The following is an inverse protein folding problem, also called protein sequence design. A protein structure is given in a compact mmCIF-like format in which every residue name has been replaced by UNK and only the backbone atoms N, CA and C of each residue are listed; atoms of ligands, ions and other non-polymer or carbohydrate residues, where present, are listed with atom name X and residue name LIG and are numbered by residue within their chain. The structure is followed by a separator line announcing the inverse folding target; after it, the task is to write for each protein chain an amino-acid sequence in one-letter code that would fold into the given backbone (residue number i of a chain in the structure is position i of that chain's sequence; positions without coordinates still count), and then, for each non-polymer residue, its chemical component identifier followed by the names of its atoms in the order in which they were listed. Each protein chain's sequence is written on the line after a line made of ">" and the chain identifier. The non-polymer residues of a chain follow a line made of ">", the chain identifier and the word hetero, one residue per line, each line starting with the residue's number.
data_IF_145459447325
#
_entry.id   IF_145459447325
#
_cell.length_a   1.000
_cell.length_b   1.000
_cell.length_c   1.000
_cell.angle_alpha   90.00
_cell.angle_beta   90.00
_cell.angle_gamma   90.00
#
_symmetry.space_group_name_H-M   'P 1'
#
loop_
_entity.id
_entity.type
_entity.pdbx_description
1 polymer ?
#
# COMPACT_ATOMS: atom_id res chain seq x y z
N UNK A 1 -10.77 -4.84 2.59
CA UNK A 1 -11.72 -4.58 3.94
C UNK A 1 -10.54 -3.84 4.65
N UNK A 2 -11.19 -2.90 5.25
CA UNK A 2 -11.35 -1.98 6.66
C UNK A 2 -11.43 -3.01 7.65
N UNK A 3 -9.89 -2.28 8.55
CA UNK A 3 -10.44 -2.96 9.62
C UNK A 3 -9.51 -3.90 10.70
N UNK A 4 -9.03 -4.39 8.81
CA UNK A 4 -8.49 -5.79 9.23
C UNK A 4 -7.08 -5.74 9.95
N UNK A 5 -6.16 -4.67 9.85
CA UNK A 5 -5.42 -4.32 11.28
C UNK A 5 -4.01 -4.45 9.65
N UNK A 6 -3.95 -3.79 8.42
CA UNK A 6 -3.23 -3.76 6.95
C UNK A 6 -2.07 -2.75 7.83
N UNK A 7 -2.54 -2.08 8.34
CA UNK A 7 -1.30 -0.36 9.16
C UNK A 7 -0.58 -1.40 10.23
N UNK A 8 -1.69 -1.84 10.84
CA UNK A 8 -0.72 -2.47 11.84
C UNK A 8 0.37 -3.65 11.64
N UNK A 9 -0.26 -4.39 10.52
CA UNK A 9 0.73 -5.89 10.31
C UNK A 9 1.85 -4.90 9.58
N UNK A 10 1.67 -3.46 8.76
CA UNK A 10 3.05 -2.70 8.04
C UNK A 10 3.56 -1.77 9.35
N UNK A 11 3.57 -1.59 10.21
CA UNK A 11 4.37 -0.99 11.24
C UNK A 11 5.22 -1.82 12.18
N UNK A 12 4.81 -3.56 11.68
CA UNK A 12 6.22 -4.39 11.91
C UNK A 12 7.05 -4.48 10.90
N UNK A 13 5.68 -4.61 10.00
CA UNK A 13 6.73 -5.27 8.72
C UNK A 13 7.95 -4.21 7.88
N UNK A 14 7.54 -3.19 7.98
CA UNK A 14 8.62 -1.98 7.14
C UNK A 14 9.80 -1.92 8.44
N UNK A 15 9.81 -1.90 9.57
CA UNK A 15 11.39 -2.44 10.56
C UNK A 15 12.02 -3.60 10.50
N UNK A 16 11.17 -4.51 10.13
CA UNK A 16 11.47 -5.95 9.80
C UNK A 16 12.25 -6.14 8.63
N UNK A 17 11.95 -5.38 7.40
CA UNK A 17 12.42 -5.10 6.46
C UNK A 17 14.16 -4.35 6.22
N UNK A 18 13.64 -2.84 6.63
CA UNK A 18 14.49 -2.17 6.83
C UNK A 18 15.53 -2.07 7.93
N UNK A 19 15.73 -3.29 9.35
CA UNK A 19 16.94 -3.79 9.76
C UNK A 19 17.37 -5.00 8.74
N UNK A 20 17.12 -4.96 7.84
CA UNK A 20 17.75 -6.11 6.86
C UNK A 20 18.98 -5.33 6.00
N UNK A 21 18.91 -4.19 5.86
CA UNK A 21 19.12 -2.83 5.17
C UNK A 21 18.86 -2.60 4.50
N UNK A 22 17.38 -2.50 4.23
CA UNK A 22 16.70 -2.88 2.71
C UNK A 22 16.06 -0.98 2.65
N UNK A 23 15.78 -0.32 1.57
CA UNK A 23 15.26 1.00 1.35
C UNK A 23 13.78 0.66 1.26
N UNK A 24 12.43 0.75 2.12
CA UNK A 24 10.97 1.03 1.42
C UNK A 24 10.62 1.97 1.76
N UNK A 25 9.61 2.17 0.37
CA UNK A 25 8.83 3.21 0.44
C UNK A 25 7.36 2.37 0.64
N UNK A 26 6.43 3.52 0.95
CA UNK A 26 4.95 3.00 0.77
C UNK A 26 3.98 4.02 0.01
N UNK A 27 2.73 3.56 -0.68
CA UNK A 27 1.82 4.36 -1.23
C UNK A 27 0.66 3.46 -0.45
N UNK A 28 0.39 4.65 0.16
CA UNK A 28 -1.41 4.15 0.36
C UNK A 28 -2.51 4.82 0.13
N UNK A 29 -3.42 4.24 -0.99
CA UNK A 29 -4.98 4.62 -1.34
C UNK A 29 -5.51 4.68 -0.36
N UNK A 30 -6.40 5.79 -0.37
CA UNK A 30 -7.37 5.90 1.08
C UNK A 30 -8.41 6.60 0.02
N UNK A 31 -9.74 6.20 0.23
CA UNK A 31 -10.92 6.00 -0.51
C UNK A 31 -11.79 7.62 0.51
N UNK A 32 -11.05 8.09 1.27
CA UNK A 32 -11.57 9.26 1.87
C UNK A 32 -11.53 10.76 0.98
N UNK A 33 -12.94 10.91 0.81
CA UNK A 33 -12.55 12.16 -0.21
C UNK A 33 -12.03 13.22 0.12
N UNK A 34 -11.03 13.53 1.33
CA UNK A 34 -10.05 14.55 1.69
C UNK A 34 -9.19 13.77 2.24
N UNK A 35 -8.14 14.01 1.88
CA UNK A 35 -6.81 13.40 2.66
C UNK A 35 -6.09 15.02 3.57
N UNK A 36 -6.09 14.81 4.83
CA UNK A 36 -5.80 15.88 5.54
C UNK A 36 -4.57 15.73 5.75
N UNK A 37 -3.30 15.89 5.15
CA UNK A 37 -1.89 16.03 5.50
C UNK A 37 -1.61 17.45 6.07
N UNK A 38 -2.50 18.35 5.73
CA UNK A 38 -2.29 19.93 6.26
C UNK A 38 -3.55 20.53 7.28
N UNK A 39 -2.92 21.38 7.87
CA UNK A 39 -4.16 22.06 8.97
C UNK A 39 -4.32 23.07 8.47
N UNK A 40 -6.35 23.19 8.30
CA UNK A 40 -6.96 24.58 8.03
C UNK A 40 -6.05 25.81 8.98
N UNK A 41 -6.06 27.01 8.00
CA UNK A 41 -5.68 27.67 8.49
C UNK A 41 -3.94 28.47 8.76
N UNK A 42 -3.16 27.21 8.10
CA UNK A 42 -1.57 27.56 8.09
C UNK A 42 -1.28 27.91 6.39
N UNK A 43 -0.30 28.47 6.79
CA UNK A 43 0.29 29.21 4.70
C UNK A 43 -0.13 27.94 4.06
N UNK A 44 0.76 27.00 3.59
CA UNK A 44 0.31 25.84 3.18
C UNK A 44 -0.78 25.15 2.63
N UNK A 45 -1.68 25.43 3.89
CA UNK A 45 -3.04 25.03 3.37
C UNK A 45 -4.07 26.65 2.51
N UNK A 46 -3.57 27.50 2.75
CA UNK A 46 -4.33 29.40 2.16
C UNK A 46 -3.89 28.81 0.94
N UNK A 47 -2.09 29.08 0.78
CA UNK A 47 -1.68 28.39 -1.12
C UNK A 47 -2.22 27.95 -1.31
N UNK A 48 -2.80 26.05 -1.11
CA UNK A 48 -3.91 25.83 -2.45
C UNK A 48 -5.24 26.27 -2.50
N UNK A 49 -5.34 26.23 -1.11
CA UNK A 49 -7.14 27.13 -1.88
C UNK A 49 -6.87 27.96 -2.41
N UNK A 50 -5.88 29.18 -2.50
CA UNK A 50 -5.73 30.02 -3.49
C UNK A 50 -5.55 29.62 -4.97
N UNK A 51 -5.12 28.07 -5.35
CA UNK A 51 -5.07 27.87 -6.32
C UNK A 51 -3.49 27.28 -6.75
N UNK A 52 -2.59 27.35 -6.11
CA UNK A 52 -1.82 26.28 -6.01
C UNK A 52 -1.59 24.61 -6.43
N UNK A 53 -1.64 24.37 -7.70
CA UNK A 53 -1.55 22.96 -8.01
C UNK A 53 -1.06 22.23 -7.57
N UNK A 54 0.67 22.62 -6.97
CA UNK A 54 1.40 21.42 -6.10
C UNK A 54 2.20 22.60 -4.97
N UNK A 55 2.26 22.33 -3.89
CA UNK A 55 2.80 22.94 -2.82
C UNK A 55 4.22 22.01 -2.08
N UNK A 56 5.05 22.55 -2.64
CA UNK A 56 6.04 21.73 -1.96
C UNK A 56 6.44 22.69 -0.40
N UNK A 57 6.37 21.70 1.06
CA UNK A 57 6.89 22.02 2.25
C UNK A 57 8.53 22.10 2.31
N UNK A 58 9.33 22.76 2.85
CA UNK A 58 10.45 22.39 3.01
C UNK A 58 10.73 22.50 4.40
N UNK A 59 11.32 21.34 5.77
CA UNK A 59 11.78 21.81 6.54
C UNK A 59 13.46 21.47 6.77
N UNK A 60 14.12 21.28 8.20
CA UNK A 60 15.22 20.97 8.07
C UNK A 60 15.09 19.14 8.10
N UNK A 61 14.50 18.54 8.35
CA UNK A 61 14.60 17.40 8.62
C UNK A 61 13.90 16.31 7.42
N UNK A 62 12.61 16.84 6.98
CA UNK A 62 11.74 16.51 6.06
C UNK A 62 10.95 17.54 4.60
N UNK A 63 10.64 16.63 3.45
CA UNK A 63 9.60 17.51 2.40
C UNK A 63 8.36 16.61 2.78
N UNK A 64 7.14 18.04 1.57
CA UNK A 64 6.52 16.75 1.55
C UNK A 64 5.82 17.87 0.57
N UNK A 65 5.64 16.99 -0.65
CA UNK A 65 4.63 17.48 -1.96
C UNK A 65 3.37 17.26 -1.63
N UNK A 66 2.57 18.47 -1.82
CA UNK A 66 1.01 18.02 -1.86
C UNK A 66 0.52 18.85 -3.58
N UNK A 67 0.06 17.51 -4.04
CA UNK A 67 -0.70 17.68 -5.84
C UNK A 67 -2.02 17.84 -5.68
N UNK A 68 -2.85 19.11 -6.03
CA UNK A 68 -4.42 18.59 -5.90
C UNK A 68 -4.96 18.59 -7.45
N UNK A 69 -5.61 17.31 -7.30
CA UNK A 69 -6.34 16.81 -8.32
C UNK A 69 -7.36 18.04 -9.49
N UNK A 70 -7.92 18.70 -8.35
CA UNK A 70 -9.23 19.68 -9.10
C UNK A 70 -9.89 19.29 -9.48
N UNK A 71 -10.71 17.83 -9.36
CA UNK A 71 -11.49 17.42 -10.08
C UNK A 71 -11.06 16.70 -11.41
N UNK A 72 -9.45 16.32 -11.69
CA UNK A 72 -8.94 15.50 -12.76
C UNK A 72 -9.25 14.24 -11.86
N UNK A 73 -9.19 12.73 -12.53
CA UNK A 73 -9.16 11.03 -12.50
C UNK A 73 -7.80 11.29 -11.60
N UNK A 74 -8.27 10.05 -10.67
CA UNK A 74 -6.69 9.42 -9.62
C UNK A 74 -5.97 9.02 -10.71
N UNK A 75 -4.60 10.01 -10.74
CA UNK A 75 -3.24 9.12 -10.93
C UNK A 75 -3.22 7.61 -11.15
N UNK A 76 -2.24 7.19 -12.03
CA UNK A 76 -2.34 5.66 -12.37
C UNK A 76 -1.35 5.09 -11.19
N UNK A 77 -0.78 3.75 -10.67
CA UNK A 77 -0.30 3.30 -10.26
C UNK A 77 1.28 3.66 -10.39
N UNK A 78 1.34 3.53 -11.67
CA UNK A 78 2.37 3.50 -12.24
C UNK A 78 3.64 5.12 -12.06
N UNK A 79 2.38 6.01 -12.44
CA UNK A 79 2.36 7.34 -12.30
C UNK A 79 3.21 7.94 -10.78
N UNK A 80 2.60 7.26 -9.78
CA UNK A 80 2.88 7.62 -8.08
C UNK A 80 3.97 6.61 -7.44
N UNK A 81 4.10 5.45 -8.53
CA UNK A 81 5.46 4.64 -8.76
C UNK A 81 6.63 5.33 -9.16
N UNK A 82 6.64 6.34 -10.00
CA UNK A 82 7.37 7.46 -10.39
C UNK A 82 7.52 8.64 -10.25
N UNK A 83 7.09 8.97 -8.76
CA UNK A 83 7.76 10.03 -8.02
C UNK A 83 8.21 9.65 -6.74
N UNK A 84 8.60 8.40 -6.46
CA UNK A 84 8.95 8.00 -5.44
C UNK A 84 10.33 8.16 -5.98
N UNK A 85 11.32 8.37 -4.63
CA UNK A 85 13.14 8.51 -4.27
C UNK A 85 13.43 6.62 -5.27
N UNK A 86 14.27 6.15 -5.33
CA UNK A 86 14.63 4.79 -5.96
C UNK A 86 15.44 4.26 -4.59
N UNK A 87 14.39 2.84 -4.01
CA UNK A 87 14.43 2.23 -3.55
C UNK A 87 14.12 1.04 -3.37
N UNK A 88 14.44 -0.49 -2.27
CA UNK A 88 14.70 -1.83 -2.86
C UNK A 88 13.45 -2.54 -2.95
N UNK A 89 12.31 -1.80 -2.20
CA UNK A 89 10.83 -2.14 -1.95
C UNK A 89 9.75 -1.08 -2.31
N UNK A 90 8.96 -1.45 -2.82
CA UNK A 90 7.73 -0.26 -2.43
C UNK A 90 6.56 -1.23 -2.21
N UNK A 91 6.13 -1.23 -1.37
CA UNK A 91 4.37 -1.46 -0.20
C UNK A 91 3.24 -1.12 -1.17
N UNK A 92 2.50 -1.67 -1.31
CA UNK A 92 1.66 -0.55 -1.16
C UNK A 92 0.00 -1.72 -0.47
N UNK A 93 -0.27 -0.35 0.40
CA UNK A 93 -2.01 -0.48 1.09
C UNK A 93 -3.12 0.14 -0.08
N UNK A 94 -3.77 -0.28 0.01
CA UNK A 94 -5.25 0.06 -0.59
C UNK A 94 -5.70 -0.48 -2.05
N UNK A 95 -4.91 -0.77 -2.98
CA UNK A 95 -4.77 -0.79 -4.19
C UNK A 95 -4.77 -2.33 -4.29
N UNK A 96 -6.77 -2.50 -4.74
CA UNK A 96 -7.58 -3.10 -4.67
C UNK A 96 -6.88 -4.24 -6.77
N UNK A 97 -7.24 -3.23 -7.59
CA UNK A 97 -6.87 -3.16 -8.96
C UNK A 97 -5.85 -3.21 -9.49
N UNK A 98 -4.94 -3.89 -9.20
CA UNK A 98 -3.54 -4.29 -10.26
C UNK A 98 -2.93 -5.23 -10.30
N UNK A 99 -1.66 -5.38 -11.60
CA UNK A 99 -1.32 -6.55 -11.40
C UNK A 99 -0.24 -6.75 -11.16
N UNK A 100 -0.70 -6.83 -9.73
CA UNK A 100 1.13 -7.38 -8.94
C UNK A 100 0.61 -8.19 -7.57
N UNK A 101 1.14 -9.20 -7.22
CA UNK A 101 1.70 -10.31 -5.98
C UNK A 101 0.54 -9.20 -4.88
N UNK A 102 -0.21 -9.76 -4.22
CA UNK A 102 -1.05 -9.19 -3.17
C UNK A 102 -1.09 -10.16 -1.77
N UNK A 103 -0.79 -10.08 -0.80
CA UNK A 103 -0.82 -10.21 0.74
C UNK A 103 -2.53 -9.96 1.39
N UNK A 104 -2.85 -10.67 1.58
CA UNK A 104 -4.14 -10.67 2.20
C UNK A 104 -4.25 -10.30 3.97
N UNK A 105 -5.05 -9.57 5.07
CA UNK A 105 -4.52 -9.43 5.72
C UNK A 105 -6.13 -9.70 6.13
N UNK A 106 -6.58 -10.69 7.14
CA UNK A 106 -7.79 -10.67 7.77
C UNK A 106 -7.76 -11.33 9.02
N UNK A 107 -8.56 -10.73 9.48
CA UNK A 107 -9.19 -11.05 11.46
C UNK A 107 -10.44 -11.76 11.32
N UNK A 108 -10.30 -13.36 11.75
CA UNK A 108 -11.71 -13.73 11.88
C UNK A 108 -12.66 -13.00 13.23
N UNK A 109 -12.52 -12.43 14.32
CA UNK A 109 -12.92 -10.96 15.17
C UNK A 109 -14.10 -10.41 14.04
N UNK A 110 -13.45 -10.04 12.65
CA UNK A 110 -14.56 -9.08 12.22
C UNK A 110 -15.59 -9.44 11.24
N UNK A 111 -15.96 -11.05 11.53
CA UNK A 111 -16.51 -11.34 10.43
C UNK A 111 -16.96 -11.24 9.37
N UNK A 112 -16.24 -10.86 8.17
CA UNK A 112 -15.93 -10.71 6.86
C UNK A 112 -15.79 -11.63 6.08
N UNK A 113 -16.38 -11.86 5.16
CA UNK A 113 -15.75 -13.28 4.12
C UNK A 113 -13.99 -12.99 3.74
N UNK A 114 -13.29 -13.62 3.67
CA UNK A 114 -11.98 -13.65 2.93
C UNK A 114 -12.36 -13.13 1.38
N UNK A 115 -11.15 -12.30 0.97
CA UNK A 115 -11.15 -11.85 -0.48
C UNK A 115 -10.56 -12.90 -1.67
N UNK A 116 -9.73 -13.36 -1.15
CA UNK A 116 -8.32 -14.62 -1.82
C UNK A 116 -9.63 -15.03 -2.95
N UNK A 117 -10.65 -15.92 -2.36
CA UNK A 117 -11.62 -16.83 -3.39
C UNK A 117 -11.54 -16.36 -4.91
N UNK A 118 -12.46 -14.61 -4.40
CA UNK A 118 -12.42 -13.73 -5.73
C UNK A 118 -11.37 -12.85 -6.40
N UNK A 119 -10.19 -13.07 -6.10
CA UNK A 119 -9.11 -12.06 -6.46
C UNK A 119 -7.90 -12.98 -6.69
N UNK A 120 -7.56 -13.30 -8.00
CA UNK A 120 -6.49 -14.19 -7.86
C UNK A 120 -4.92 -13.56 -7.88
N UNK A 121 -5.20 -11.92 -7.61
CA UNK A 121 -3.96 -11.83 -7.58
C UNK A 121 -3.33 -12.03 -6.12
N UNK A 122 -4.10 -12.42 -5.08
CA UNK A 122 -4.18 -12.65 -3.67
C UNK A 122 -3.14 -14.10 -3.69
N UNK A 123 -1.83 -14.19 -3.35
CA UNK A 123 -1.21 -15.37 -3.50
C UNK A 123 -0.83 -15.34 -2.05
N UNK A 124 -1.16 -15.04 -0.90
CA UNK A 124 -0.77 -15.14 0.49
C UNK A 124 -2.14 -14.55 1.28
N UNK A 125 -2.17 -15.16 2.33
CA UNK A 125 -2.73 -14.54 3.38
C UNK A 125 -2.40 -14.10 5.17
N UNK A 126 -2.28 -13.44 5.72
CA UNK A 126 -2.06 -13.32 7.09
C UNK A 126 -3.15 -12.95 7.73
N UNK A 127 -3.33 -13.80 8.69
CA UNK A 127 -4.28 -14.21 9.30
C UNK A 127 -4.01 -14.71 11.20
N UNK A 128 -4.67 -14.11 11.86
CA UNK A 128 -4.61 -14.77 13.37
C UNK A 128 -5.32 -15.96 13.69
N UNK A 129 -6.08 -16.72 12.81
CA UNK A 129 -6.79 -18.14 12.78
C UNK A 129 -7.01 -18.12 11.29
N UNK A 130 -6.45 -19.77 10.89
CA UNK A 130 -6.58 -20.44 9.57
C UNK A 130 -8.28 -19.44 9.25
N UNK A 131 -8.07 -19.21 7.77
CA UNK A 131 -9.25 -19.20 7.45
C UNK A 131 -9.81 -20.23 6.98
N UNK A 132 -11.48 -19.74 7.93
CA UNK A 132 -12.43 -21.05 7.49
C UNK A 132 -13.02 -21.14 6.16
N UNK A 133 -12.70 -22.14 5.54
CA UNK A 133 -13.24 -22.57 4.38
C UNK A 133 -14.60 -23.15 4.43
N UNK A 134 -15.59 -22.75 3.38
CA UNK A 134 -16.83 -23.36 4.14
C UNK A 134 -16.37 -25.05 3.32
N UNK A 135 -16.85 -26.39 3.91
CA UNK A 135 -16.70 -27.26 2.91
C UNK A 135 -16.26 -27.94 2.90
N UNK A 136 -16.54 -27.13 0.81
CA UNK A 136 -16.30 -27.51 -0.57
C UNK A 136 -15.56 -25.93 -1.19
N UNK A 137 -14.61 -25.44 -0.18
CA UNK A 137 -13.32 -24.81 -0.93
C UNK A 137 -12.04 -25.48 -0.34
N UNK A 138 -11.42 -26.58 -0.45
CA UNK A 138 -10.22 -27.17 -0.75
C UNK A 138 -9.54 -25.39 -0.46
N UNK A 139 -8.51 -25.39 0.64
CA UNK A 139 -7.75 -24.78 0.16
C UNK A 139 -7.10 -24.66 -0.96
N UNK A 140 -7.21 -23.37 -1.89
CA UNK A 140 -6.71 -23.28 -3.52
C UNK A 140 -5.07 -23.79 -3.02
N UNK A 141 -4.79 -25.13 -4.22
CA UNK A 141 -3.30 -25.22 -3.83
C UNK A 141 -2.65 -24.27 -4.29
N UNK A 142 -1.01 -23.45 -3.47
CA UNK A 142 -0.35 -22.13 -3.92
C UNK A 142 -0.70 -21.05 -2.88
N UNK A 143 -1.73 -21.18 -2.56
CA UNK A 143 -1.88 -20.22 -1.06
C UNK A 143 -1.18 -20.40 0.06
N UNK A 144 -0.13 -19.39 0.20
CA UNK A 144 0.39 -19.41 1.23
C UNK A 144 -0.37 -19.04 2.90
N UNK A 145 -0.40 -19.26 3.63
CA UNK A 145 -0.99 -18.91 5.04
C UNK A 145 0.29 -18.52 5.74
N UNK A 146 0.16 -17.25 6.21
CA UNK A 146 0.79 -16.99 8.11
C UNK A 146 0.20 -16.63 9.17
N UNK A 147 0.82 -16.57 10.10
CA UNK A 147 0.10 -15.99 11.64
C UNK A 147 0.66 -14.69 11.70
N UNK A 148 -0.35 -13.21 11.90
CA UNK A 148 -0.45 -12.23 12.12
C UNK A 148 1.23 -12.08 12.71
N UNK A 149 1.39 -12.56 13.69
CA UNK A 149 2.30 -12.53 14.31
C UNK A 149 4.00 -12.64 13.66
N UNK A 150 4.10 -13.67 12.81
CA UNK A 150 4.88 -13.63 11.92
C UNK A 150 5.54 -12.97 11.31
N UNK A 151 6.37 -11.92 11.57
CA UNK A 151 6.69 -10.47 10.44
C UNK A 151 7.72 -11.31 10.13
N UNK A 152 8.63 -12.03 10.19
CA UNK A 152 9.67 -11.99 9.95
C UNK A 152 9.46 -13.08 8.34
N UNK A 153 8.43 -13.95 8.30
CA UNK A 153 8.12 -15.18 7.30
C UNK A 153 7.44 -14.45 6.42
N UNK A 154 6.72 -13.15 6.97
CA UNK A 154 5.82 -12.33 5.81
C UNK A 154 6.74 -11.40 5.24
N UNK A 155 7.76 -11.05 5.72
CA UNK A 155 8.85 -10.49 5.27
C UNK A 155 9.77 -11.10 3.92
N UNK A 156 9.86 -12.36 4.47
CA UNK A 156 10.54 -13.28 3.47
C UNK A 156 9.41 -13.46 2.39
N UNK A 157 8.82 -13.84 2.76
CA UNK A 157 7.33 -14.13 1.36
C UNK A 157 7.43 -12.74 0.49
N UNK A 158 7.20 -11.32 1.23
CA UNK A 158 7.29 -10.60 0.23
C UNK A 158 8.47 -10.15 -0.70
N UNK A 159 9.57 -10.37 0.25
CA UNK A 159 10.50 -10.12 -0.79
C UNK A 159 10.63 -10.91 -2.46
N UNK A 160 10.49 -12.08 -1.31
CA UNK A 160 10.53 -13.67 -3.01
C UNK A 160 9.65 -13.02 -3.89
N UNK A 161 9.11 -12.52 -3.86
CA UNK A 161 7.06 -12.68 -4.22
C UNK A 161 7.23 -10.73 -5.28
N UNK A 162 8.24 -10.04 -4.66
CA UNK A 162 8.24 -8.67 -5.27
C UNK A 162 8.24 -8.77 -6.46
N UNK A 163 7.50 -7.64 -7.35
CA UNK A 163 7.85 -8.26 -8.38
C UNK A 163 8.95 -6.66 -9.00
N UNK A 164 9.77 -6.48 -9.89
CA UNK A 164 10.72 -5.52 -10.36
C UNK A 164 9.80 -4.55 -11.03
N UNK A 165 9.85 -3.34 -10.67
CA UNK A 165 9.38 -2.05 -11.18
C UNK A 165 9.48 -2.23 -12.94
N UNK A 166 8.49 -1.94 -13.63
CA UNK A 166 8.30 -1.55 -14.84
C UNK A 166 8.86 -0.45 -15.58
N UNK A 167 10.03 0.17 -15.54
CA UNK A 167 9.72 1.60 -16.21
C UNK A 167 8.66 2.09 -16.75
N UNK A 168 8.25 3.66 -16.59
CA UNK A 168 6.89 3.37 -17.22
C UNK A 168 7.79 4.51 -18.45
N UNK A 169 7.02 4.02 -19.85
CA UNK A 169 7.49 4.66 -20.84
C UNK A 169 7.50 6.34 -20.53
N UNK A 170 8.78 6.54 -20.99
CA UNK A 170 8.56 8.84 -20.98
C UNK A 170 7.34 8.71 -21.56
N UNK A 171 6.42 10.20 -20.98
CA UNK A 171 6.06 10.97 -21.40
C UNK A 171 6.89 11.02 -22.63
N UNK A 172 6.61 11.26 -24.09
CA UNK A 172 7.66 12.53 -24.93
C UNK A 172 6.94 13.58 -23.74
N UNK A 173 7.86 14.30 -24.43
CA UNK A 173 8.17 15.43 -23.71
C UNK A 173 7.55 16.27 -24.96
N UNK A 174 7.29 17.64 -24.34
CA UNK A 174 6.64 18.42 -25.14
C UNK A 174 7.61 18.85 -26.52
#
# INVERSE_FOLDING_TARGET
>A
HSGMGKTTLLERLVPEITGRGLVVSLIKHSHKKHIDIDRPGKDSYRLREAGCMEVLLLGNDRWALMHELRGADEPPLDYLLDRLQACDLVLIEGFKNGDFPKLEVWRAAENKPTLWPDWPGILAIASDQPPRTSAEQAVTPGLAHFHLQDTASIADYVLSHAQPRRPSPRPAGP
#
